data_IF_297274548393
#
_entry.id   IF_297274548393
#
_cell.length_a   1.000
_cell.length_b   1.000
_cell.length_c   1.000
_cell.angle_alpha   90.00
_cell.angle_beta   90.00
_cell.angle_gamma   90.00
#
_symmetry.space_group_name_H-M   'P 1'
#
loop_
_entity.id
_entity.type
_entity.pdbx_description
1 polymer ?
#
# COMPACT_ATOMS: atom_id res chain seq x y z
N UNK A 1 -56.36 -23.51 -31.28
CA UNK A 1 -56.03 -22.97 -30.05
C UNK A 1 -55.32 -23.31 -29.67
N UNK A 2 -53.63 -22.88 -29.68
CA UNK A 2 -52.48 -23.70 -28.93
C UNK A 2 -51.75 -22.98 -28.35
N UNK A 3 -51.59 -23.61 -26.97
CA UNK A 3 -51.19 -22.84 -26.03
C UNK A 3 -49.51 -22.81 -26.08
N UNK A 4 -48.63 -21.61 -25.81
CA UNK A 4 -47.80 -21.40 -25.93
C UNK A 4 -46.41 -21.70 -24.75
N UNK A 5 -45.54 -22.80 -24.20
CA UNK A 5 -44.93 -22.50 -22.99
C UNK A 5 -43.80 -20.94 -22.79
N UNK A 6 -44.49 -20.61 -21.58
CA UNK A 6 -43.82 -19.29 -20.94
C UNK A 6 -42.50 -19.87 -21.11
N UNK A 7 -41.36 -19.22 -21.68
CA UNK A 7 -39.79 -19.16 -21.20
C UNK A 7 -39.93 -18.72 -19.84
N UNK A 8 -39.39 -19.47 -18.83
CA UNK A 8 -38.75 -19.04 -17.13
C UNK A 8 -37.15 -18.68 -17.69
N UNK A 9 -37.35 -17.12 -17.53
CA UNK A 9 -36.14 -16.76 -16.86
C UNK A 9 -35.22 -16.93 -15.95
N UNK A 10 -35.03 -18.27 -15.92
CA UNK A 10 -33.62 -18.38 -15.00
C UNK A 10 -33.13 -17.24 -14.84
N UNK A 11 -33.35 -16.97 -13.18
CA UNK A 11 -32.37 -15.55 -12.59
C UNK A 11 -30.82 -16.29 -13.24
N UNK A 12 -29.77 -15.62 -13.81
CA UNK A 12 -28.30 -15.91 -14.11
C UNK A 12 -28.20 -15.76 -12.15
N UNK A 13 -27.13 -16.47 -11.97
CA UNK A 13 -26.37 -16.49 -10.52
C UNK A 13 -25.30 -15.39 -10.88
N UNK A 14 -25.64 -14.28 -9.86
CA UNK A 14 -25.00 -13.12 -9.55
C UNK A 14 -23.28 -13.97 -9.78
N UNK A 15 -22.70 -14.11 -10.63
CA UNK A 15 -21.06 -14.75 -10.35
C UNK A 15 -20.75 -13.28 -10.81
N UNK A 16 -20.40 -12.51 -9.06
CA UNK A 16 -19.52 -11.38 -9.07
C UNK A 16 -18.08 -10.92 -9.71
N UNK A 17 -17.72 -10.14 -10.18
CA UNK A 17 -16.63 -10.09 -11.24
C UNK A 17 -15.58 -10.36 -11.26
N UNK A 18 -15.52 -12.00 -11.40
CA UNK A 18 -13.84 -12.58 -11.67
C UNK A 18 -13.10 -11.44 -12.48
N UNK A 19 -11.90 -12.17 -11.31
CA UNK A 19 -10.78 -11.33 -11.47
C UNK A 19 -10.35 -10.94 -12.78
N UNK A 20 -10.72 -9.49 -13.57
CA UNK A 20 -9.99 -9.49 -14.93
C UNK A 20 -8.18 -9.18 -15.12
N UNK A 21 -8.19 -9.34 -16.19
CA UNK A 21 -6.68 -9.53 -16.62
C UNK A 21 -5.52 -8.36 -16.01
N UNK A 22 -6.05 -7.45 -15.31
CA UNK A 22 -5.10 -6.26 -14.64
C UNK A 22 -5.50 -5.91 -13.79
N UNK A 23 -4.87 -6.56 -12.44
CA UNK A 23 -4.93 -6.17 -11.10
C UNK A 23 -4.64 -4.74 -10.49
N UNK A 24 -5.55 -3.92 -10.25
CA UNK A 24 -4.78 -3.05 -10.04
C UNK A 24 -3.65 -2.67 -8.72
N UNK A 25 -2.68 -1.85 -9.02
CA UNK A 25 -1.99 -1.58 -8.18
C UNK A 25 -2.35 -1.76 -6.55
N UNK A 26 -3.20 -0.48 -6.63
CA UNK A 26 -4.58 -0.41 -5.31
C UNK A 26 -4.29 -1.61 -4.70
N UNK A 27 -5.48 -2.18 -5.57
CA UNK A 27 -5.96 -3.59 -5.10
C UNK A 27 -5.05 -4.48 -4.48
N UNK A 28 -4.20 -4.91 -5.16
CA UNK A 28 -2.85 -5.25 -4.49
C UNK A 28 -2.03 -5.12 -3.46
N UNK A 29 -2.05 -3.57 -2.95
CA UNK A 29 -1.77 -3.24 -1.63
C UNK A 29 -3.10 -3.19 -0.51
N UNK A 30 -4.19 -3.20 -1.33
CA UNK A 30 -5.37 -3.17 0.09
C UNK A 30 -5.49 -4.71 0.64
N UNK A 31 -5.00 -5.74 -0.67
CA UNK A 31 -4.97 -7.37 0.01
C UNK A 31 -3.61 -7.12 0.85
N UNK A 32 -2.43 -6.94 0.32
CA UNK A 32 -1.51 -6.38 1.54
C UNK A 32 -1.06 -5.81 2.27
N UNK A 33 -2.32 -4.77 2.83
CA UNK A 33 -2.36 -3.85 4.09
C UNK A 33 -3.15 -4.92 4.93
N UNK A 34 -4.44 -5.75 4.46
CA UNK A 34 -5.15 -6.18 5.29
C UNK A 34 -4.42 -7.65 5.64
N UNK A 35 -3.54 -8.57 4.93
CA UNK A 35 -2.75 -9.48 5.26
C UNK A 35 -1.27 -8.68 6.16
N UNK A 36 -1.29 -7.69 6.77
CA UNK A 36 -0.16 -7.45 7.33
C UNK A 36 -0.30 -7.10 8.47
N UNK A 37 -2.04 -6.50 8.61
CA UNK A 37 -2.59 -5.79 9.34
C UNK A 37 -2.80 -7.37 10.71
N UNK A 38 -3.44 -8.10 10.02
CA UNK A 38 -3.84 -9.16 10.73
C UNK A 38 -2.36 -10.17 11.60
N UNK A 39 -1.44 -10.26 10.32
CA UNK A 39 -0.33 -11.09 10.46
C UNK A 39 0.42 -10.35 11.52
N UNK A 40 0.72 -9.49 11.38
CA UNK A 40 1.83 -8.05 11.51
C UNK A 40 1.73 -7.23 12.73
N UNK A 41 0.67 -6.42 12.47
CA UNK A 41 0.40 -5.32 13.00
C UNK A 41 -1.46 -4.82 13.14
N UNK A 42 -1.42 -5.36 14.52
CA UNK A 42 -3.07 -5.68 14.34
C UNK A 42 -3.41 -3.77 15.14
N UNK A 43 -2.49 -3.68 15.64
CA UNK A 43 -2.63 -2.11 15.77
C UNK A 43 -2.88 -0.97 14.94
N UNK A 44 -2.72 -1.03 13.78
CA UNK A 44 -2.45 -0.53 12.90
C UNK A 44 -4.12 0.11 12.28
N UNK A 45 -5.05 1.17 11.60
CA UNK A 45 -6.39 1.75 11.57
C UNK A 45 -6.91 0.41 10.80
N UNK A 46 -8.11 -0.10 10.90
CA UNK A 46 -8.98 -1.36 9.74
C UNK A 46 -8.78 -0.50 8.34
N UNK A 47 -8.83 -1.12 7.25
CA UNK A 47 -8.71 -1.14 6.35
C UNK A 47 -9.90 -0.25 5.26
N UNK A 48 -10.63 -0.06 5.93
CA UNK A 48 -12.09 1.19 5.95
C UNK A 48 -11.78 2.12 6.38
N UNK A 49 -10.86 2.25 7.19
CA UNK A 49 -10.26 4.10 7.27
C UNK A 49 -9.24 4.39 7.00
N UNK A 50 -8.65 3.78 5.90
CA UNK A 50 -7.66 3.68 5.22
C UNK A 50 -7.79 3.83 3.49
N UNK A 51 -7.44 5.16 3.31
CA UNK A 51 -7.48 5.26 1.77
C UNK A 51 -6.16 4.81 0.98
N UNK A 52 -5.54 3.82 0.02
CA UNK A 52 -3.83 3.73 -0.51
C UNK A 52 -4.25 4.32 -1.71
N UNK A 53 -3.15 5.25 -2.17
CA UNK A 53 -2.95 5.83 -3.44
C UNK A 53 -1.39 5.28 -3.93
N UNK A 54 -1.31 5.71 -5.25
CA UNK A 54 -0.51 5.45 -6.22
C UNK A 54 0.42 6.87 -6.18
N UNK A 55 1.71 7.16 -5.57
CA UNK A 55 2.40 8.08 -5.91
C UNK A 55 2.93 8.31 -7.31
N UNK A 56 2.74 9.41 -8.20
CA UNK A 56 3.46 9.54 -9.17
C UNK A 56 4.19 10.75 -9.23
N UNK A 57 5.51 10.62 -9.73
CA UNK A 57 6.48 12.01 -9.99
C UNK A 57 5.62 13.26 -10.93
N UNK A 58 5.73 14.41 -10.43
CA UNK A 58 5.50 15.31 -11.46
C UNK A 58 6.07 14.97 -12.68
N UNK A 59 5.65 15.23 -13.90
CA UNK A 59 6.38 14.96 -15.37
C UNK A 59 7.88 15.60 -15.27
N UNK A 60 8.94 14.83 -15.84
CA UNK A 60 10.40 15.23 -16.12
C UNK A 60 10.94 15.08 -14.58
N UNK A 61 10.45 14.74 -13.53
CA UNK A 61 11.21 14.59 -12.00
C UNK A 61 12.58 13.51 -11.71
N UNK A 62 13.50 13.38 -12.45
CA UNK A 62 14.30 12.72 -12.53
C UNK A 62 14.73 12.09 -11.10
N UNK A 63 14.38 11.08 -10.91
CA UNK A 63 14.95 10.15 -9.51
C UNK A 63 16.19 11.25 -8.68
N UNK A 64 15.45 11.62 -7.80
CA UNK A 64 16.78 12.57 -7.25
C UNK A 64 17.17 11.98 -5.75
N UNK A 65 17.98 12.16 -4.96
CA UNK A 65 18.14 11.99 -3.29
C UNK A 65 17.08 11.86 -2.51
N UNK A 66 16.50 13.30 -2.80
CA UNK A 66 15.32 13.21 -1.71
C UNK A 66 13.78 12.71 -2.69
N UNK A 67 13.61 11.50 -3.44
CA UNK A 67 12.74 10.94 -3.75
C UNK A 67 12.03 10.48 -2.38
N UNK A 68 10.57 10.51 -2.52
CA UNK A 68 9.93 9.70 -1.20
C UNK A 68 8.85 8.06 -2.08
N UNK A 69 9.38 7.35 -1.14
CA UNK A 69 8.74 6.05 -1.49
C UNK A 69 7.67 6.13 -0.91
N UNK A 70 7.13 6.25 0.33
CA UNK A 70 5.60 6.23 0.77
C UNK A 70 5.27 7.26 1.48
N UNK A 71 4.11 7.53 1.66
CA UNK A 71 3.78 9.16 2.65
C UNK A 71 2.44 8.30 3.10
N UNK A 72 2.51 8.75 4.89
CA UNK A 72 1.51 8.35 5.59
C UNK A 72 0.80 9.80 6.45
N UNK A 73 -0.26 9.96 5.93
CA UNK A 73 -1.19 11.09 6.16
C UNK A 73 -2.59 10.79 7.89
N UNK A 74 -2.82 11.28 8.57
CA UNK A 74 -3.73 11.50 9.22
C UNK A 74 -4.39 12.04 9.71
N UNK A 75 -5.83 12.03 9.97
CA UNK A 75 -6.99 13.88 10.15
C UNK A 75 -8.04 13.62 8.66
N UNK A 76 -9.01 14.75 9.06
CA UNK A 76 -9.85 14.86 7.95
C UNK A 76 -9.03 14.87 6.65
N UNK A 77 -9.79 14.36 5.90
CA UNK A 77 -8.80 14.72 4.70
C UNK A 77 -9.64 14.92 3.42
N UNK A 78 -9.88 15.99 2.74
CA UNK A 78 -10.96 16.04 1.83
C UNK A 78 -10.61 15.72 0.45
N UNK A 79 -11.92 14.90 0.21
CA UNK A 79 -11.71 14.44 -1.14
C UNK A 79 -11.41 12.78 -1.27
N UNK A 80 -11.52 12.53 -0.14
CA UNK A 80 -11.92 10.52 0.16
C UNK A 80 -12.97 10.75 1.20
N UNK A 81 -13.72 9.53 1.24
CA UNK A 81 -14.94 8.97 1.66
C UNK A 81 -14.95 9.47 3.10
N UNK A 82 -15.51 10.32 4.21
CA UNK A 82 -16.13 10.72 5.17
C UNK A 82 -15.21 9.99 6.11
N UNK A 83 -15.77 8.08 6.12
CA UNK A 83 -15.03 7.53 6.81
C UNK A 83 -13.14 7.33 6.77
N UNK A 84 -12.80 7.94 5.61
CA UNK A 84 -11.58 7.38 5.43
C UNK A 84 -10.73 8.40 6.13
N UNK A 85 -9.97 8.47 7.36
CA UNK A 85 -9.69 9.08 8.32
C UNK A 85 -7.90 9.36 7.76
N UNK A 86 -7.32 8.93 7.17
CA UNK A 86 -6.23 8.37 6.53
C UNK A 86 -5.71 7.82 5.12
N UNK A 87 -4.67 8.38 4.82
CA UNK A 87 -3.75 8.17 3.39
C UNK A 87 -2.49 7.35 3.72
N UNK A 88 -2.09 6.41 2.65
CA UNK A 88 -1.10 5.95 2.65
C UNK A 88 -0.71 5.89 1.13
N UNK A 89 0.55 6.44 0.84
CA UNK A 89 0.56 6.65 -0.17
C UNK A 89 1.80 5.70 -0.74
N UNK A 90 2.11 4.94 -1.93
CA UNK A 90 3.16 4.24 -1.92
C UNK A 90 3.65 4.97 -3.39
N UNK A 91 4.71 5.09 -3.70
CA UNK A 91 5.32 5.04 -5.31
C UNK A 91 5.34 4.19 -5.92
N UNK A 92 5.19 4.38 -7.29
CA UNK A 92 4.41 3.65 -8.26
C UNK A 92 5.80 2.42 -8.75
N UNK A 93 7.02 3.16 -8.62
CA UNK A 93 8.92 2.83 -9.25
C UNK A 93 8.50 1.18 -7.85
N UNK A 94 8.12 0.88 -6.51
CA UNK A 94 8.54 0.12 -5.72
C UNK A 94 7.76 -0.99 -6.46
N UNK A 95 6.70 -1.42 -7.40
CA UNK A 95 5.87 -2.61 -7.98
C UNK A 95 6.91 -3.15 -8.48
N UNK A 96 8.23 -2.91 -9.09
CA UNK A 96 9.02 -4.09 -9.87
C UNK A 96 9.74 -4.89 -8.75
N UNK A 97 9.46 -4.65 -7.30
CA UNK A 97 10.47 -5.49 -5.92
C UNK A 97 9.39 -5.40 -5.12
N UNK A 98 8.41 -6.47 -4.95
CA UNK A 98 7.29 -6.45 -3.92
C UNK A 98 7.26 -6.47 -2.86
N UNK A 99 8.49 -7.23 -2.27
CA UNK A 99 9.38 -7.09 -0.86
C UNK A 99 9.47 -5.56 -0.66
N UNK A 100 10.22 -5.27 -1.23
CA UNK A 100 10.44 -3.71 -1.05
C UNK A 100 9.17 -3.01 -1.00
N UNK A 101 8.60 -3.29 -1.60
CA UNK A 101 7.12 -2.41 -1.58
C UNK A 101 6.19 -3.08 -0.37
N UNK A 102 6.29 -3.74 -0.07
CA UNK A 102 5.41 -4.23 1.15
C UNK A 102 6.41 -3.35 2.64
N UNK A 103 7.79 -3.53 2.21
CA UNK A 103 8.62 -3.02 3.35
C UNK A 103 8.52 -1.82 3.75
N UNK A 104 8.09 -0.61 2.43
CA UNK A 104 7.51 0.74 2.45
C UNK A 104 6.00 0.89 3.18
N UNK A 105 4.94 -0.19 2.95
CA UNK A 105 4.14 -0.09 2.98
C UNK A 105 4.27 -0.34 4.60
N UNK A 106 4.17 -1.58 4.88
CA UNK A 106 4.57 -1.44 6.40
C UNK A 106 4.72 -0.45 7.01
N UNK A 107 6.32 -0.03 6.20
CA UNK A 107 6.63 0.83 7.68
C UNK A 107 5.71 2.65 7.52
N UNK A 108 4.64 3.02 6.78
CA UNK A 108 3.56 3.63 6.27
C UNK A 108 2.39 3.33 7.50
N UNK A 109 2.27 2.06 7.91
CA UNK A 109 1.21 1.12 8.16
C UNK A 109 1.91 1.64 9.80
N UNK A 110 2.92 1.33 10.17
CA UNK A 110 3.70 2.04 11.31
C UNK A 110 3.35 3.48 11.93
N UNK A 111 3.55 4.21 11.11
CA UNK A 111 3.15 5.71 11.30
C UNK A 111 1.93 5.98 11.64
N UNK A 112 1.45 5.08 10.97
CA UNK A 112 -0.67 5.42 10.84
C UNK A 112 -0.28 4.48 12.23
N UNK A 113 -0.27 3.44 13.34
CA UNK A 113 -0.27 2.81 14.09
C UNK A 113 0.25 3.54 15.66
N UNK A 114 1.12 4.17 15.45
CA UNK A 114 1.98 5.48 16.42
C UNK A 114 0.98 6.40 16.34
N UNK A 115 0.65 6.74 15.11
CA UNK A 115 0.46 8.25 14.56
C UNK A 115 1.74 9.20 14.03
N UNK A 116 1.23 9.24 13.13
CA UNK A 116 1.86 10.51 11.87
C UNK A 116 2.94 11.25 12.58
N UNK A 117 2.89 12.07 13.17
CA UNK A 117 2.76 13.15 14.30
C UNK A 117 4.23 12.90 14.62
N UNK A 118 4.22 11.58 15.23
CA UNK A 118 5.74 10.89 15.84
C UNK A 118 6.48 10.64 15.08
N UNK A 119 6.52 10.89 13.62
CA UNK A 119 7.56 10.46 12.93
C UNK A 119 8.17 9.31 13.11
N UNK A 120 10.10 9.47 13.25
CA UNK A 120 10.54 8.46 13.71
C UNK A 120 10.91 8.04 14.97
N UNK A 121 10.57 8.70 15.99
CA UNK A 121 10.51 9.06 17.27
C UNK A 121 10.42 7.56 18.02
N UNK A 122 10.53 7.64 19.61
CA UNK A 122 10.74 6.35 20.21
C UNK A 122 9.38 5.41 20.46
N UNK A 123 8.26 6.03 19.72
CA UNK A 123 6.80 5.22 19.73
C UNK A 123 7.27 4.40 18.21
N UNK A 124 7.39 4.60 17.45
CA UNK A 124 8.04 4.19 16.04
C UNK A 124 9.00 3.29 16.16
N UNK A 125 9.94 3.87 16.87
CA UNK A 125 11.25 2.97 17.29
C UNK A 125 11.14 1.45 17.71
N UNK A 126 10.29 1.36 18.68
CA UNK A 126 9.81 0.54 19.76
C UNK A 126 8.83 -0.30 18.49
N UNK A 127 8.04 0.09 18.31
CA UNK A 127 7.07 -0.88 17.16
C UNK A 127 7.64 -1.16 15.88
N UNK A 128 8.51 -0.69 15.42
CA UNK A 128 9.43 -1.24 14.20
C UNK A 128 10.25 -2.33 14.39
N UNK A 129 11.11 -1.87 15.75
CA UNK A 129 11.83 -3.09 16.20
C UNK A 129 11.30 -4.22 16.42
N UNK A 130 9.78 -4.52 16.94
CA UNK A 130 9.05 -5.42 17.73
C UNK A 130 8.99 -5.91 16.45
N UNK A 131 8.79 -5.25 15.13
CA UNK A 131 8.17 -6.08 13.97
C UNK A 131 9.32 -6.63 13.33
N UNK A 132 10.78 -6.25 13.51
CA UNK A 132 12.32 -6.58 13.03
C UNK A 132 12.49 -5.83 12.09
N UNK A 133 12.33 -4.45 11.95
CA UNK A 133 13.12 -3.41 11.27
C UNK A 133 14.35 -3.02 11.80
N UNK A 134 15.57 -3.06 11.04
CA UNK A 134 16.81 -2.80 11.61
C UNK A 134 16.96 -1.25 11.86
N UNK A 135 17.93 -0.70 12.53
CA UNK A 135 18.00 1.10 12.34
C UNK A 135 19.20 1.17 11.35
N UNK A 136 19.32 2.54 10.55
CA UNK A 136 18.43 3.62 11.00
C UNK A 136 17.22 3.30 10.53
N UNK A 137 16.00 3.57 11.10
CA UNK A 137 14.80 3.87 10.97
C UNK A 137 14.26 4.59 9.48
N UNK A 138 15.06 5.65 8.89
CA UNK A 138 14.28 6.16 7.86
C UNK A 138 14.80 5.40 6.57
N UNK A 139 15.66 4.12 7.01
CA UNK A 139 16.27 3.42 5.34
C UNK A 139 15.17 1.88 5.22
N UNK A 140 14.21 2.15 6.03
CA UNK A 140 13.08 0.68 6.00
C UNK A 140 14.02 -0.50 5.86
N UNK A 141 14.72 -0.62 6.16
CA UNK A 141 15.87 -1.97 6.38
C UNK A 141 15.08 -3.08 7.31
N UNK A 142 14.39 -4.58 6.81
CA UNK A 142 13.71 -5.71 7.48
C UNK A 142 15.05 -6.19 7.87
N UNK A 143 14.81 -7.20 8.69
CA UNK A 143 15.74 -8.26 9.40
C UNK A 143 15.25 -9.42 8.21
N UNK A 144 16.44 -10.29 8.17
CA UNK A 144 16.61 -11.45 7.28
C UNK A 144 14.66 -12.15 7.78
N UNK A 145 14.24 -12.41 8.97
CA UNK A 145 12.73 -13.08 9.38
C UNK A 145 12.08 -12.27 8.97
N UNK A 146 12.15 -10.50 9.05
CA UNK A 146 10.96 -9.88 8.48
C UNK A 146 10.96 -9.95 6.79
N UNK A 147 12.03 -9.67 6.61
CA UNK A 147 12.00 -10.41 4.76
C UNK A 147 11.64 -11.61 4.44
N UNK A 148 11.48 -12.76 5.23
CA UNK A 148 11.35 -14.00 4.80
C UNK A 148 9.45 -13.81 5.44
N UNK A 149 8.96 -13.30 6.09
CA UNK A 149 7.75 -12.87 6.38
C UNK A 149 6.78 -12.13 5.55
N UNK A 150 7.81 -10.90 5.24
CA UNK A 150 7.08 -10.28 3.71
C UNK A 150 7.00 -11.16 2.10
N UNK A 151 8.43 -12.03 2.17
CA UNK A 151 8.15 -12.75 0.66
C UNK A 151 6.74 -13.98 0.92
N UNK A 152 6.51 -14.32 2.01
CA UNK A 152 5.31 -15.31 2.78
C UNK A 152 3.89 -14.86 2.04
N UNK A 153 3.88 -13.39 2.52
CA UNK A 153 2.50 -12.67 2.28
C UNK A 153 2.45 -12.50 0.92
N UNK A 154 3.79 -12.14 -0.36
CA UNK A 154 3.44 -11.99 -1.52
C UNK A 154 3.34 -13.48 -2.09
N UNK A 155 3.73 -14.18 -1.65
CA UNK A 155 3.22 -15.67 -2.46
C UNK A 155 1.81 -15.69 -1.80
N UNK A 156 1.09 -15.75 -1.08
CA UNK A 156 -0.12 -15.41 -0.18
C UNK A 156 -1.13 -14.71 -1.16
N UNK A 157 -0.75 -13.30 -0.96
CA UNK A 157 -1.52 -12.39 -1.76
C UNK A 157 -1.59 -12.40 -3.69
N UNK A 158 -0.47 -13.19 -4.49
CA UNK A 158 -0.36 -13.32 -5.46
C UNK A 158 1.08 -12.06 -5.95
N UNK A 159 1.52 -12.74 -6.97
CA UNK A 159 2.96 -11.76 -7.69
C UNK A 159 1.88 -10.14 -7.66
N UNK A 160 2.96 -9.06 -7.31
CA UNK A 160 2.53 -7.36 -7.55
C UNK A 160 2.73 -7.40 -9.36
N UNK A 161 1.60 -6.62 -9.95
CA UNK A 161 1.72 -5.99 -10.85
C UNK A 161 2.70 -5.56 -11.25
N UNK A 162 2.85 -6.42 -12.78
CA UNK A 162 4.28 -5.34 -13.08
C UNK A 162 3.64 -4.81 -14.13
N UNK A 163 4.60 -3.94 -15.22
CA UNK A 163 4.52 -3.09 -16.37
C UNK A 163 4.31 -1.59 -15.43
N UNK A 164 5.25 -0.77 -16.75
CA UNK A 164 4.78 0.76 -16.63
C UNK A 164 3.62 1.07 -16.51
N UNK A 165 3.37 1.63 -15.61
CA UNK A 165 1.91 2.91 -15.80
C UNK A 165 2.33 4.19 -16.52
N UNK A 166 1.94 3.80 -17.73
CA UNK A 166 1.92 5.65 -18.74
C UNK A 166 0.57 6.09 -18.56
N UNK A 167 0.50 6.36 -17.37
CA UNK A 167 -0.35 7.24 -16.71
C UNK A 167 0.11 8.88 -16.65
N UNK A 168 -0.76 9.68 -17.60
CA UNK A 168 -0.63 10.75 -17.28
C UNK A 168 -0.61 11.43 -15.93
N UNK A 169 0.34 11.83 -14.80
CA UNK A 169 -0.28 12.28 -13.82
C UNK A 169 -1.41 13.55 -13.72
N UNK A 170 -1.66 13.39 -13.08
CA UNK A 170 -3.60 14.00 -12.80
C UNK A 170 -2.27 15.96 -12.50
N UNK A 171 -3.17 16.80 -13.53
CA UNK A 171 -2.70 18.06 -13.62
C UNK A 171 -2.57 18.81 -12.31
N UNK A 172 -3.35 18.47 -11.37
CA UNK A 172 -3.17 19.22 -10.13
C UNK A 172 -3.04 17.84 -9.09
N UNK A 173 -2.40 17.47 -7.98
CA UNK A 173 -2.50 17.01 -6.77
C UNK A 173 -2.95 18.71 -5.68
N UNK A 174 -4.03 18.84 -5.56
CA UNK A 174 -4.15 19.72 -4.51
C UNK A 174 -4.01 19.39 -3.10
N UNK A 175 -3.60 20.07 -2.30
CA UNK A 175 -2.20 19.88 -1.65
C UNK A 175 -3.10 18.97 -0.60
N UNK A 176 -2.74 17.39 -0.39
CA UNK A 176 -2.66 16.56 0.53
C UNK A 176 -1.77 17.37 1.90
N UNK A 177 -2.12 17.60 2.92
CA UNK A 177 -0.93 18.00 3.92
C UNK A 177 -0.51 16.83 4.19
N UNK A 178 0.75 16.32 4.16
CA UNK A 178 1.85 15.34 4.04
C UNK A 178 2.02 15.61 5.58
N UNK A 179 1.81 14.59 6.96
CA UNK A 179 1.99 13.95 7.95
C UNK A 179 3.54 13.41 8.37
N UNK A 180 3.44 12.64 7.44
CA UNK A 180 5.01 11.84 7.39
C UNK A 180 5.41 11.63 6.04
N UNK A 181 6.73 11.94 5.71
CA UNK A 181 7.02 11.32 4.54
C UNK A 181 8.34 11.03 4.36
N UNK A 182 8.58 9.61 4.14
CA UNK A 182 9.87 9.06 4.18
C UNK A 182 10.91 9.09 2.98
N UNK A 183 11.61 8.98 3.02
CA UNK A 183 13.07 9.23 2.05
C UNK A 183 13.42 7.56 1.43
N UNK A 184 14.07 7.53 -0.01
CA UNK A 184 13.85 6.12 -0.34
C UNK A 184 14.90 4.93 0.34
N UNK A 185 14.62 3.65 0.52
CA UNK A 185 15.16 2.87 1.11
C UNK A 185 16.71 2.57 -0.24
N UNK A 186 17.87 2.13 0.37
CA UNK A 186 18.58 2.06 0.17
C UNK A 186 18.48 0.46 -0.77
N UNK A 187 19.37 0.26 -1.75
CA UNK A 187 19.20 -1.13 -2.73
C UNK A 187 19.78 -1.79 -1.47
N UNK A 188 19.10 -3.40 -1.01
CA UNK A 188 20.14 -4.20 -0.46
C UNK A 188 20.95 -5.35 -1.51
N UNK A 189 21.85 -5.09 -1.07
CA UNK A 189 22.64 -6.09 -1.66
C UNK A 189 21.47 -7.43 -1.79
N UNK A 190 21.78 -8.32 -2.43
CA UNK A 190 20.78 -9.76 -2.82
C UNK A 190 20.93 -10.50 -1.42
N UNK A 191 20.10 -10.51 -0.58
CA UNK A 191 20.06 -11.30 0.84
C UNK A 191 20.05 -13.14 -0.14
N UNK A 192 21.61 -13.71 0.39
CA UNK A 192 21.50 -14.66 0.09
C UNK A 192 21.60 -15.73 0.73
#
# INVERSE_FOLDING_TARGET
>A
MGSKPGKSRRRAADTGPGPGPHSNRVGWLERAYSVIRDDLLPETPPGDCVSILLGFPHRGARPGPHQRNGVASSGAVQGVSRDHSHIVEIHFRQFGRPVACLVTLLHQMIHLAVGVQNGHRRKFQLLAKRIGFATPFGEERPSKALANNLRRIVRKIGPAPAGRADLDPPKSRTAWRYACSCPRPRRLSSYG
#
